data_IF_050580246459
#
_entry.id   IF_050580246459
#
_cell.length_a   1.000
_cell.length_b   1.000
_cell.length_c   1.000
_cell.angle_alpha   90.00
_cell.angle_beta   90.00
_cell.angle_gamma   90.00
#
_symmetry.space_group_name_H-M   'P 1'
#
loop_
_entity.id
_entity.type
_entity.pdbx_description
1 polymer ?
#
# COMPACT_ATOMS: atom_id res chain seq x y z
N UNK A 1 -23.70 -51.02 -35.77
CA UNK A 1 -23.32 -49.94 -36.74
C UNK A 1 -22.24 -49.42 -35.33
N UNK A 2 -20.54 -49.81 -36.52
CA UNK A 2 -19.60 -49.57 -35.75
C UNK A 2 -19.91 -47.54 -35.80
N UNK A 3 -19.55 -47.34 -34.53
CA UNK A 3 -19.36 -46.04 -34.13
C UNK A 3 -17.71 -45.28 -34.57
N UNK A 4 -18.00 -44.89 -35.77
CA UNK A 4 -16.85 -44.52 -36.22
C UNK A 4 -16.14 -43.76 -35.08
N UNK A 5 -15.03 -43.80 -34.34
CA UNK A 5 -13.80 -43.00 -33.64
C UNK A 5 -13.36 -42.27 -34.99
N UNK A 6 -14.70 -41.16 -35.30
CA UNK A 6 -13.97 -39.74 -36.13
C UNK A 6 -12.47 -39.21 -34.71
N UNK A 7 -11.39 -38.64 -35.29
CA UNK A 7 -10.58 -38.65 -34.71
C UNK A 7 -10.88 -37.13 -34.33
N UNK A 8 -10.56 -36.85 -32.80
CA UNK A 8 -11.39 -35.54 -32.10
C UNK A 8 -10.71 -34.70 -32.10
N UNK A 9 -10.60 -33.56 -32.67
CA UNK A 9 -9.47 -32.12 -33.11
C UNK A 9 -9.36 -32.08 -31.98
N UNK A 10 -7.87 -31.71 -31.74
CA UNK A 10 -6.88 -31.36 -31.19
C UNK A 10 -6.25 -29.80 -31.21
N UNK A 11 -6.51 -29.07 -30.37
CA UNK A 11 -5.81 -27.89 -30.31
C UNK A 11 -3.93 -27.91 -30.92
N UNK A 12 -3.07 -28.84 -30.07
CA UNK A 12 -2.21 -29.56 -30.18
C UNK A 12 -1.22 -29.28 -31.49
N UNK A 13 -1.89 -29.72 -32.50
CA UNK A 13 -1.10 -29.68 -34.11
C UNK A 13 -0.73 -28.13 -34.66
N UNK A 14 -2.07 -27.77 -33.99
CA UNK A 14 -1.80 -25.78 -34.90
C UNK A 14 -0.89 -25.28 -33.78
N UNK A 15 -0.63 -25.48 -32.38
CA UNK A 15 -0.21 -24.56 -31.50
C UNK A 15 1.12 -25.06 -32.19
N UNK A 16 1.83 -26.00 -32.51
CA UNK A 16 3.12 -26.53 -32.97
C UNK A 16 3.20 -26.32 -34.51
N UNK A 17 2.27 -25.98 -35.32
CA UNK A 17 2.42 -25.73 -36.43
C UNK A 17 2.65 -24.10 -36.69
N UNK A 18 1.72 -23.57 -35.95
CA UNK A 18 1.72 -21.88 -35.71
C UNK A 18 2.15 -21.11 -35.02
N UNK A 19 3.61 -21.55 -34.52
CA UNK A 19 4.53 -21.56 -33.39
C UNK A 19 4.95 -19.65 -33.13
N UNK A 20 4.82 -18.82 -34.44
CA UNK A 20 4.92 -17.63 -34.85
C UNK A 20 3.73 -16.41 -33.91
N UNK A 21 2.39 -17.03 -34.08
CA UNK A 21 1.09 -16.07 -34.78
C UNK A 21 0.76 -16.78 -32.35
N UNK A 22 1.18 -17.87 -32.21
CA UNK A 22 0.48 -18.61 -30.85
C UNK A 22 1.67 -17.48 -29.67
N UNK A 23 3.11 -17.47 -30.31
CA UNK A 23 4.01 -16.82 -29.37
C UNK A 23 4.00 -15.33 -29.47
N UNK A 24 3.45 -14.65 -30.60
CA UNK A 24 2.42 -13.10 -29.98
C UNK A 24 1.70 -13.28 -29.81
N UNK A 25 0.74 -13.87 -29.23
CA UNK A 25 -0.79 -13.48 -28.19
C UNK A 25 -0.25 -14.46 -27.50
N UNK A 26 0.65 -14.88 -27.00
CA UNK A 26 0.93 -15.51 -25.09
C UNK A 26 1.74 -14.23 -24.57
N UNK A 27 2.56 -13.52 -25.72
CA UNK A 27 3.17 -12.22 -25.24
C UNK A 27 2.72 -11.04 -25.25
N UNK A 28 1.48 -11.01 -26.00
CA UNK A 28 0.27 -9.95 -25.35
C UNK A 28 -0.51 -9.90 -24.54
N UNK A 29 -0.75 -11.20 -24.45
CA UNK A 29 -1.35 -11.67 -23.21
C UNK A 29 -0.52 -11.28 -21.92
N UNK A 30 0.90 -11.90 -21.93
CA UNK A 30 1.46 -11.92 -20.63
C UNK A 30 2.07 -10.61 -19.53
N UNK A 31 2.27 -9.58 -21.38
CA UNK A 31 2.14 -8.29 -21.39
C UNK A 31 1.00 -7.26 -20.08
N UNK A 32 0.09 -7.96 -20.56
CA UNK A 32 -0.95 -7.22 -20.29
C UNK A 32 -0.93 -8.03 -19.00
N UNK A 33 -0.83 -8.99 -18.11
CA UNK A 33 -0.64 -9.62 -17.02
C UNK A 33 0.37 -8.67 -16.41
N UNK A 34 1.51 -8.26 -16.59
CA UNK A 34 2.38 -7.38 -15.94
C UNK A 34 2.08 -5.79 -15.72
N UNK A 35 1.70 -5.98 -16.56
CA UNK A 35 1.05 -4.31 -16.36
C UNK A 35 -0.12 -4.35 -15.79
N UNK A 36 -0.87 -4.98 -15.88
CA UNK A 36 -2.06 -4.90 -15.17
C UNK A 36 -1.85 -5.13 -13.58
N UNK A 37 -1.12 -6.11 -13.33
CA UNK A 37 0.07 -6.06 -12.00
C UNK A 37 0.58 -5.20 -11.44
N UNK A 38 1.08 -4.13 -11.99
CA UNK A 38 2.26 -3.18 -12.23
C UNK A 38 1.80 -2.31 -11.52
N UNK A 39 0.51 -1.85 -13.12
CA UNK A 39 -0.27 -0.35 -11.45
C UNK A 39 -0.82 -0.96 -10.26
N UNK A 40 -1.23 -1.86 -10.14
CA UNK A 40 -2.23 -2.07 -8.92
C UNK A 40 -0.92 -2.49 -8.11
N UNK A 41 0.29 -2.74 -8.21
CA UNK A 41 1.52 -3.18 -7.22
C UNK A 41 1.83 -2.11 -6.88
N UNK A 42 2.23 -0.89 -7.83
CA UNK A 42 2.59 0.84 -7.19
C UNK A 42 1.70 1.17 -6.78
N UNK A 43 0.80 1.59 -7.17
CA UNK A 43 -0.46 1.77 -6.56
C UNK A 43 -0.70 1.35 -4.72
N UNK A 44 -0.83 0.13 -4.67
CA UNK A 44 -0.59 -0.65 -3.46
C UNK A 44 0.29 -0.04 -2.88
N UNK A 45 1.45 -0.02 -3.41
CA UNK A 45 2.90 0.26 -2.74
C UNK A 45 3.44 1.90 -1.97
N UNK A 46 2.31 2.84 -2.77
CA UNK A 46 2.24 3.98 -2.64
C UNK A 46 1.57 4.14 -1.13
N UNK A 47 0.29 3.03 -0.69
CA UNK A 47 -0.07 3.31 0.57
C UNK A 47 0.11 2.22 1.63
N UNK A 48 0.32 1.38 1.57
CA UNK A 48 0.10 0.05 2.97
C UNK A 48 1.62 0.46 3.70
N UNK A 49 2.98 1.10 2.74
CA UNK A 49 4.01 1.31 3.57
C UNK A 49 3.90 2.35 4.66
N UNK A 50 3.02 3.29 3.62
CA UNK A 50 3.08 4.65 4.91
C UNK A 50 2.01 4.34 6.02
N UNK A 51 0.90 3.90 5.65
CA UNK A 51 0.03 3.57 6.48
C UNK A 51 0.08 2.43 7.79
N UNK A 52 1.46 2.03 7.24
CA UNK A 52 2.05 1.06 8.87
C UNK A 52 3.08 1.63 9.37
N UNK A 53 3.96 2.62 8.39
CA UNK A 53 5.26 3.31 9.09
C UNK A 53 4.98 4.57 10.32
N UNK A 54 3.09 5.00 9.84
CA UNK A 54 2.93 6.27 10.73
C UNK A 54 1.64 5.82 11.84
N UNK A 55 1.38 4.73 12.33
CA UNK A 55 0.20 4.07 12.73
C UNK A 55 1.24 2.85 13.65
N UNK A 56 2.24 2.11 13.05
CA UNK A 56 2.85 1.17 14.10
C UNK A 56 3.61 1.79 15.44
N UNK A 57 4.19 3.49 15.51
CA UNK A 57 4.41 3.59 16.84
C UNK A 57 3.11 3.83 17.74
N UNK A 58 2.04 3.89 17.55
CA UNK A 58 1.16 3.97 18.27
C UNK A 58 0.23 2.83 18.95
N UNK A 59 0.61 1.39 18.61
CA UNK A 59 0.33 0.21 19.26
C UNK A 59 0.33 -0.33 20.74
N UNK A 60 1.52 0.28 21.30
CA UNK A 60 1.62 -0.28 22.87
C UNK A 60 1.95 1.87 23.55
N UNK A 61 1.70 2.70 22.57
CA UNK A 61 1.06 4.33 23.35
C UNK A 61 0.27 4.68 22.79
N UNK A 62 -0.64 5.64 23.38
CA UNK A 62 -1.71 6.66 23.27
C UNK A 62 -0.94 7.95 23.53
N UNK A 63 -1.30 8.91 22.34
CA UNK A 63 -1.44 10.42 22.84
C UNK A 63 -2.57 11.29 23.24
N UNK A 64 -2.26 11.89 23.90
CA UNK A 64 -3.56 12.67 24.19
C UNK A 64 -2.79 14.13 25.30
N UNK A 65 -4.17 15.19 24.63
CA UNK A 65 -4.17 15.66 25.92
C UNK A 65 -5.41 16.06 26.53
N UNK A 66 -4.68 16.05 27.80
CA UNK A 66 -5.87 16.40 29.63
C UNK A 66 -7.02 17.27 28.88
N UNK A 67 -7.62 17.66 29.19
CA UNK A 67 -8.26 18.89 28.89
C UNK A 67 -7.97 19.88 30.88
N UNK A 68 -7.54 20.87 30.37
CA UNK A 68 -6.95 21.45 31.54
C UNK A 68 -8.14 23.00 31.13
N UNK A 69 -8.81 23.40 32.32
CA UNK A 69 -9.55 24.62 32.67
C UNK A 69 -8.32 25.61 34.06
N UNK A 70 -8.39 26.63 33.03
CA UNK A 70 -7.40 27.57 33.97
C UNK A 70 -8.17 28.82 33.69
N UNK A 71 -8.98 29.31 34.96
CA UNK A 71 -9.84 30.41 35.10
C UNK A 71 -9.14 31.63 35.15
N UNK A 72 -8.41 32.12 35.85
CA UNK A 72 -7.14 33.33 36.12
C UNK A 72 -5.69 33.32 35.19
N UNK A 73 -5.19 34.01 34.69
CA UNK A 73 -3.69 33.74 34.29
C UNK A 73 -3.64 35.34 33.78
N UNK A 74 -2.37 35.82 34.38
CA UNK A 74 -1.96 37.49 33.81
C UNK A 74 -1.14 37.29 32.71
N UNK A 75 -0.46 36.25 32.91
CA UNK A 75 0.52 35.77 31.16
C UNK A 75 0.46 34.73 30.37
N UNK A 76 1.03 34.67 29.66
CA UNK A 76 1.35 33.61 28.59
C UNK A 76 2.32 32.41 29.43
N UNK A 77 2.98 33.18 29.95
CA UNK A 77 4.25 32.32 31.00
C UNK A 77 3.51 31.70 31.63
N UNK A 78 2.68 32.22 32.25
CA UNK A 78 1.94 31.63 33.91
C UNK A 78 0.72 30.71 33.86
N UNK A 79 0.22 31.02 32.12
CA UNK A 79 -1.03 29.97 31.94
C UNK A 79 -0.15 28.34 31.80
N UNK A 80 0.93 28.69 31.40
CA UNK A 80 2.05 27.58 30.57
C UNK A 80 2.63 26.66 31.54
N UNK A 81 2.92 27.51 32.88
CA UNK A 81 3.14 26.65 34.13
C UNK A 81 2.05 26.13 34.66
N UNK A 82 0.88 26.85 35.01
CA UNK A 82 -0.05 26.23 35.58
C UNK A 82 -0.90 25.00 34.46
N UNK A 83 -0.44 25.01 33.22
CA UNK A 83 -1.49 24.02 32.34
C UNK A 83 -0.03 22.93 32.20
N UNK A 84 1.18 23.28 32.66
CA UNK A 84 1.66 21.94 32.70
C UNK A 84 1.70 21.34 34.02
N UNK A 85 1.29 22.20 35.14
CA UNK A 85 1.20 21.53 36.36
C UNK A 85 -0.17 20.21 36.60
N UNK A 86 -1.26 21.40 36.13
CA UNK A 86 -2.16 19.97 35.69
C UNK A 86 -2.30 18.75 34.69
N UNK A 87 -1.77 19.15 34.13
CA UNK A 87 -1.10 17.90 32.88
C UNK A 87 -0.15 16.83 33.75
N UNK A 88 0.36 17.08 34.81
CA UNK A 88 1.32 16.23 35.44
C UNK A 88 0.47 15.67 36.70
N UNK A 89 -0.41 16.48 36.95
CA UNK A 89 -1.46 15.62 37.96
C UNK A 89 -2.88 14.77 37.32
N UNK A 90 -2.63 15.35 36.12
CA UNK A 90 -3.48 14.27 34.86
C UNK A 90 -2.55 13.35 35.08
N UNK A 91 -1.65 13.43 34.46
CA UNK A 91 -0.54 11.96 34.37
C UNK A 91 -0.67 10.72 35.57
N UNK A 92 -0.37 11.65 36.34
CA UNK A 92 -0.40 10.84 37.75
C UNK A 92 -1.89 10.00 38.43
N UNK A 93 -3.17 10.62 37.86
CA UNK A 93 -3.83 10.20 37.72
C UNK A 93 -3.93 9.02 36.93
N UNK A 94 -3.35 9.13 35.17
CA UNK A 94 -3.36 8.09 34.48
C UNK A 94 -2.25 6.82 34.55
N UNK A 95 -1.42 7.52 35.68
CA UNK A 95 -0.85 5.99 35.83
C UNK A 95 -1.56 4.60 36.93
N UNK A 96 -2.39 5.29 36.85
CA UNK A 96 -2.80 4.58 38.62
C UNK A 96 -4.39 3.66 37.36
N UNK A 97 -4.79 3.76 36.09
CA UNK A 97 -5.26 3.47 35.27
C UNK A 97 -4.96 1.63 35.48
N UNK A 98 -5.22 0.40 35.43
CA UNK A 98 -4.91 -0.61 35.13
C UNK A 98 -4.37 -0.87 33.84
N UNK A 99 -3.12 -1.04 33.72
CA UNK A 99 -2.57 -1.60 32.15
C UNK A 99 -1.60 -0.72 31.96
N UNK A 100 -1.39 1.19 32.40
CA UNK A 100 -1.12 1.84 32.09
C UNK A 100 0.78 1.43 32.42
N UNK A 101 1.70 1.59 32.03
CA UNK A 101 2.77 1.50 32.41
C UNK A 101 3.48 2.55 32.63
N UNK A 102 3.27 3.72 31.97
CA UNK A 102 4.18 4.68 31.99
C UNK A 102 3.33 6.25 31.77
N UNK A 103 4.00 7.39 31.69
CA UNK A 103 3.64 8.25 31.10
C UNK A 103 4.68 9.28 30.82
N UNK A 104 4.79 10.47 29.82
CA UNK A 104 5.73 11.19 29.09
C UNK A 104 5.19 12.37 28.57
N UNK A 105 5.54 13.29 29.13
CA UNK A 105 5.05 14.34 28.83
C UNK A 105 5.98 14.63 27.91
N UNK A 106 5.06 15.09 26.70
CA UNK A 106 5.73 15.63 25.20
C UNK A 106 5.32 17.22 24.68
N UNK A 107 6.10 17.62 23.76
CA UNK A 107 5.38 19.05 23.00
C UNK A 107 5.65 17.99 21.37
N UNK A 108 4.52 18.99 20.70
CA UNK A 108 4.61 18.35 19.18
C UNK A 108 4.84 19.06 18.28
N UNK A 109 6.71 18.39 17.75
CA UNK A 109 6.63 19.16 16.55
C UNK A 109 6.57 18.54 15.53
N UNK A 110 7.31 18.72 14.23
CA UNK A 110 6.83 18.52 12.93
C UNK A 110 8.25 18.23 11.81
N UNK A 111 8.19 16.65 11.57
CA UNK A 111 9.00 16.59 10.50
C UNK A 111 8.68 15.85 9.22
N UNK A 112 9.35 17.05 8.00
CA UNK A 112 8.66 16.59 6.79
C UNK A 112 9.62 14.99 6.42
N UNK A 113 8.73 14.29 5.25
CA UNK A 113 9.71 13.12 4.72
C UNK A 113 8.89 13.18 3.20
N UNK A 114 9.61 12.24 2.49
CA UNK A 114 9.01 11.94 1.43
C UNK A 114 8.14 11.04 1.17
N UNK A 115 7.02 10.95 0.63
CA UNK A 115 6.34 9.61 0.34
C UNK A 115 6.81 9.33 -1.32
N UNK A 116 6.01 8.30 -1.67
CA UNK A 116 6.05 7.90 -3.50
C UNK A 116 5.27 8.65 -3.65
N UNK A 117 4.13 9.68 -3.15
CA UNK A 117 3.31 10.58 -4.04
C UNK A 117 3.44 11.70 -3.59
N UNK A 118 4.50 12.08 -2.36
CA UNK A 118 4.34 13.82 -2.28
C UNK A 118 5.01 14.05 -0.90
N UNK A 119 5.46 14.51 -0.69
CA UNK A 119 5.70 15.59 0.75
C UNK A 119 5.09 15.29 1.33
N UNK A 120 4.75 14.99 2.52
CA UNK A 120 4.39 14.57 4.41
C UNK A 120 4.98 15.16 5.61
N UNK A 121 3.94 15.53 6.59
CA UNK A 121 4.63 15.23 7.78
C UNK A 121 4.35 13.73 8.77
N UNK A 122 5.21 14.18 9.97
CA UNK A 122 5.28 13.17 10.86
C UNK A 122 4.93 13.80 12.30
N UNK A 123 4.34 13.37 13.18
CA UNK A 123 4.86 14.16 14.87
C UNK A 123 6.17 13.90 14.69
N UNK A 124 6.80 14.66 15.50
CA UNK A 124 8.29 15.03 16.45
C UNK A 124 8.16 14.58 17.78
N UNK A 125 8.58 13.81 18.75
CA UNK A 125 7.63 14.28 19.97
C UNK A 125 9.42 14.68 20.69
N UNK A 126 9.29 15.70 21.25
CA UNK A 126 9.80 17.04 21.74
C UNK A 126 9.51 16.79 23.20
N UNK A 127 10.20 16.75 24.18
CA UNK A 127 10.50 16.38 25.42
C UNK A 127 11.42 17.76 26.75
N UNK A 128 11.04 18.05 27.55
CA UNK A 128 11.27 18.99 27.87
C UNK A 128 12.70 18.31 29.02
N UNK A 129 13.43 17.38 28.71
CA UNK A 129 14.66 16.44 29.90
C UNK A 129 14.91 15.62 28.50
N UNK A 130 16.14 14.79 28.86
CA UNK A 130 16.91 14.26 28.42
C UNK A 130 16.33 12.51 29.10
N UNK A 131 16.38 12.80 30.03
CA UNK A 131 15.83 11.17 30.57
C UNK A 131 14.40 10.88 29.87
N UNK A 132 13.48 11.43 29.75
CA UNK A 132 12.11 11.45 28.79
C UNK A 132 12.77 10.83 27.27
N UNK A 133 13.44 11.80 26.71
CA UNK A 133 13.98 10.72 25.52
C UNK A 133 14.41 9.53 25.41
N UNK A 134 15.23 9.51 26.59
CA UNK A 134 15.72 7.89 26.84
C UNK A 134 14.83 6.76 27.05
N UNK A 135 13.86 7.35 28.12
CA UNK A 135 12.58 6.58 28.82
C UNK A 135 11.38 6.02 27.30
N UNK A 136 11.42 7.23 26.15
CA UNK A 136 10.53 6.86 25.25
C UNK A 136 11.68 5.73 24.46
N UNK A 137 13.02 5.90 24.09
CA UNK A 137 13.59 5.13 23.23
C UNK A 137 13.61 4.11 23.89
N UNK A 138 14.35 3.30 25.46
CA UNK A 138 14.14 2.56 26.18
C UNK A 138 12.71 1.69 25.84
N UNK A 139 12.06 2.56 25.48
CA UNK A 139 10.01 1.79 25.71
C UNK A 139 9.80 1.34 24.24
N UNK A 140 10.70 2.18 23.29
CA UNK A 140 10.61 1.15 21.89
C UNK A 140 11.68 0.52 21.80
N UNK A 141 12.26 0.19 22.52
CA UNK A 141 13.14 -0.62 22.17
C UNK A 141 14.12 -0.46 20.89
N UNK A 142 14.32 1.18 20.51
CA UNK A 142 15.52 1.57 19.99
C UNK A 142 16.40 1.95 20.20
N UNK A 143 17.70 1.77 19.36
CA UNK A 143 19.17 1.87 19.73
C UNK A 143 19.56 2.83 18.97
N UNK A 144 20.77 3.75 19.49
CA UNK A 144 21.29 4.95 18.40
C UNK A 144 22.61 4.07 17.85
N UNK A 145 22.32 4.73 17.18
CA UNK A 145 23.07 3.99 15.90
C UNK A 145 24.23 4.79 15.26
N UNK A 146 24.21 5.90 15.46
CA UNK A 146 24.92 7.20 15.33
C UNK A 146 24.61 8.71 15.39
N UNK A 147 25.87 9.38 16.23
CA UNK A 147 25.81 10.33 16.78
C UNK A 147 25.65 10.62 18.02
N UNK A 148 24.87 11.26 18.74
CA UNK A 148 24.28 11.41 20.70
C UNK A 148 22.93 11.87 20.76
N UNK A 149 22.92 11.60 21.85
CA UNK A 149 21.50 12.10 22.13
C UNK A 149 21.29 13.33 22.50
N UNK A 150 19.96 14.36 22.15
CA UNK A 150 19.82 15.54 22.58
C UNK A 150 20.14 16.18 23.59
N UNK A 151 20.90 17.15 23.81
CA UNK A 151 20.94 17.86 25.18
C UNK A 151 20.81 18.82 25.09
N UNK A 152 20.54 20.03 24.15
CA UNK A 152 19.89 21.27 23.80
C UNK A 152 18.52 21.29 23.17
N UNK A 153 17.94 22.50 23.54
CA UNK A 153 16.66 22.88 23.00
C UNK A 153 16.49 22.81 21.06
N UNK A 154 15.89 21.94 20.80
CA UNK A 154 15.57 22.25 18.81
C UNK A 154 16.88 20.81 18.62
N UNK A 155 17.39 20.23 19.31
CA UNK A 155 18.16 18.77 19.21
C UNK A 155 17.07 17.59 18.79
N UNK A 156 17.26 17.03 17.39
CA UNK A 156 16.48 15.86 17.65
C UNK A 156 17.36 14.44 16.88
N UNK A 157 16.83 14.04 17.43
CA UNK A 157 17.13 12.57 16.51
C UNK A 157 16.18 11.52 15.99
N UNK A 158 16.71 10.76 14.76
CA UNK A 158 15.48 10.48 13.85
C UNK A 158 15.93 9.31 13.52
N UNK A 159 14.85 8.04 12.97
CA UNK A 159 14.80 7.09 12.41
C UNK A 159 16.02 7.15 11.36
N UNK A 160 17.10 6.10 11.40
CA UNK A 160 18.00 5.95 9.89
C UNK A 160 16.98 6.17 8.56
N UNK A 161 15.40 5.42 8.56
CA UNK A 161 15.05 5.15 7.37
C UNK A 161 14.43 6.58 7.05
N UNK A 162 13.97 6.93 8.07
CA UNK A 162 13.33 8.60 7.74
C UNK A 162 14.58 9.72 7.32
N UNK A 163 15.61 9.51 7.52
CA UNK A 163 17.05 9.90 7.34
C UNK A 163 17.52 9.79 6.25
N UNK A 164 17.42 8.96 5.41
CA UNK A 164 17.46 8.29 3.97
C UNK A 164 16.32 8.74 3.34
N UNK A 165 15.24 8.83 3.84
CA UNK A 165 13.82 9.02 2.85
C UNK A 165 13.97 10.98 3.19
N UNK A 166 14.50 11.57 3.60
CA UNK A 166 14.39 12.88 3.92
C UNK A 166 15.03 13.84 2.46
N UNK A 167 16.32 13.27 2.18
CA UNK A 167 17.12 13.58 1.37
C UNK A 167 17.42 15.37 1.78
N UNK A 168 18.78 15.80 1.04
CA UNK A 168 19.27 17.12 1.43
C UNK A 168 18.81 18.33 1.37
N UNK A 169 17.58 18.31 0.67
CA UNK A 169 16.55 19.56 0.44
C UNK A 169 15.60 19.55 1.74
N UNK A 170 15.17 18.36 2.20
CA UNK A 170 14.17 18.17 3.24
C UNK A 170 14.90 18.63 4.72
N UNK A 171 15.89 18.14 4.65
CA UNK A 171 17.10 18.71 5.90
C UNK A 171 17.65 19.84 6.02
N UNK A 172 17.62 20.56 4.39
CA UNK A 172 17.80 21.61 4.47
C UNK A 172 16.96 22.66 5.21
N UNK A 173 15.17 22.32 5.26
CA UNK A 173 14.12 23.14 5.72
C UNK A 173 14.08 22.22 7.12
N UNK A 174 14.59 21.53 7.25
CA UNK A 174 14.39 20.90 9.10
C UNK A 174 15.43 22.10 9.53
N UNK A 175 16.77 22.03 9.39
CA UNK A 175 17.77 22.60 10.02
C UNK A 175 17.41 24.78 10.67
N UNK A 176 16.34 24.63 10.16
CA UNK A 176 16.16 26.08 10.39
C UNK A 176 15.47 25.85 11.36
N UNK A 177 14.78 25.00 12.34
CA UNK A 177 13.97 24.59 13.25
C UNK A 177 14.98 23.65 14.02
N UNK A 178 15.11 22.76 13.53
CA UNK A 178 15.70 21.58 14.14
C UNK A 178 16.83 21.02 13.97
N UNK A 179 18.40 20.74 15.21
CA UNK A 179 19.29 20.22 14.75
C UNK A 179 19.84 19.01 15.31
N UNK A 180 19.22 17.74 13.69
CA UNK A 180 19.35 16.43 13.93
C UNK A 180 21.03 16.46 14.64
N UNK A 181 21.42 15.87 15.64
CA UNK A 181 22.16 15.41 16.24
C UNK A 181 22.48 13.72 16.99
N UNK A 182 21.43 12.76 16.26
CA UNK A 182 21.81 11.44 15.98
C UNK A 182 20.34 10.81 15.40
N UNK A 183 21.39 9.25 14.46
CA UNK A 183 20.20 8.45 14.45
C UNK A 183 20.23 7.21 15.46
N UNK A 184 18.25 6.59 14.68
CA UNK A 184 18.22 5.50 15.92
C UNK A 184 18.09 4.51 14.43
N UNK A 185 17.67 2.81 14.62
CA UNK A 185 17.24 2.02 14.19
C UNK A 185 15.90 1.80 14.61
N UNK A 186 14.89 1.97 14.04
CA UNK A 186 13.19 1.40 14.63
C UNK A 186 12.90 0.81 12.85
N UNK A 187 11.87 0.45 13.33
CA UNK A 187 10.87 -0.80 12.16
C UNK A 187 9.67 -0.11 11.62
N UNK A 188 9.69 1.55 12.13
CA UNK A 188 8.52 2.44 11.76
C UNK A 188 9.63 3.71 12.20
N UNK A 189 8.43 4.63 11.08
CA UNK A 189 9.17 5.96 11.61
C UNK A 189 8.84 6.79 12.57
N UNK A 190 9.88 7.53 13.26
CA UNK A 190 9.88 7.93 14.29
C UNK A 190 11.01 9.09 14.80
N UNK A 191 10.76 10.47 14.56
CA UNK A 191 11.48 11.43 15.60
C UNK A 191 10.73 11.93 16.93
N UNK A 192 12.17 12.01 17.39
CA UNK A 192 12.31 12.89 18.78
C UNK A 192 13.34 13.59 19.37
N UNK A 193 13.11 14.16 20.13
CA UNK A 193 14.50 15.55 20.74
C UNK A 193 14.19 16.06 21.74
N UNK A 194 14.40 17.30 21.53
CA UNK A 194 14.13 18.71 23.01
C UNK A 194 13.67 19.65 22.88
N UNK A 195 12.74 19.53 23.05
CA UNK A 195 11.62 20.99 22.89
C UNK A 195 12.40 22.09 22.24
N UNK A 196 11.72 23.18 21.98
CA UNK A 196 12.09 24.80 22.17
C UNK A 196 11.01 25.52 22.97
N UNK A 197 11.50 26.37 23.37
CA UNK A 197 10.87 27.25 24.38
C UNK A 197 9.79 28.22 23.71
N UNK A 198 9.39 27.89 22.09
CA UNK A 198 8.34 28.43 21.28
C UNK A 198 7.03 27.61 21.40
N UNK A 199 7.46 26.37 21.65
CA UNK A 199 6.22 25.38 21.97
C UNK A 199 5.36 25.47 22.88
N UNK A 200 4.10 25.34 22.98
CA UNK A 200 3.21 25.69 24.47
C UNK A 200 2.54 24.46 23.90
N UNK A 201 2.38 23.69 23.32
CA UNK A 201 1.10 22.76 23.32
C UNK A 201 1.67 21.65 24.27
N UNK A 202 1.12 21.27 25.36
CA UNK A 202 1.39 20.33 26.66
C UNK A 202 0.65 19.08 26.08
N UNK A 203 1.48 18.22 25.84
CA UNK A 203 0.22 16.72 25.67
C UNK A 203 1.05 15.73 26.61
N UNK A 204 0.36 14.25 26.83
CA UNK A 204 1.33 13.71 27.14
C UNK A 204 0.87 12.11 26.21
N UNK A 205 2.20 11.55 26.11
CA UNK A 205 2.30 10.26 25.79
C UNK A 205 2.11 8.77 27.15
N UNK A 206 0.78 8.08 26.73
CA UNK A 206 0.93 7.11 27.80
C UNK A 206 1.22 6.07 27.40
N UNK A 207 2.03 5.36 28.10
CA UNK A 207 2.46 4.16 27.57
C UNK A 207 1.16 2.37 28.10
N UNK A 208 0.79 1.71 27.33
CA UNK A 208 0.69 0.82 27.58
C UNK A 208 1.02 -0.73 26.80
N UNK A 209 0.10 -1.88 27.21
CA UNK A 209 0.85 -3.01 26.48
C UNK A 209 -0.08 -3.32 25.19
N UNK A 210 0.22 -3.91 23.95
CA UNK A 210 -0.39 -4.00 22.27
C UNK A 210 -1.38 -5.22 23.05
N UNK A 211 -2.57 -5.01 23.79
CA UNK A 211 -3.80 -6.11 24.67
C UNK A 211 -4.57 -5.91 23.87
N UNK A 212 -5.15 -5.05 23.10
CA UNK A 212 -6.11 -4.76 22.34
C UNK A 212 -7.21 -4.28 23.23
N UNK A 213 -6.80 -3.34 24.43
CA UNK A 213 -7.75 -2.79 25.27
C UNK A 213 -8.09 -1.59 24.43
N UNK A 214 -9.20 -0.61 24.96
CA UNK A 214 -9.33 0.68 24.63
C UNK A 214 -8.37 1.28 25.83
N UNK A 215 -7.61 2.10 25.96
CA UNK A 215 -6.88 2.79 27.17
C UNK A 215 -7.27 3.95 26.87
N UNK A 216 -8.08 4.84 25.77
CA UNK A 216 -8.58 5.87 25.82
C UNK A 216 -10.03 5.98 26.59
N UNK A 217 -10.66 4.82 26.40
CA UNK A 217 -12.28 4.62 27.03
C UNK A 217 -11.63 4.42 28.25
N UNK A 218 -10.79 3.51 28.92
CA UNK A 218 -10.37 3.39 30.22
C UNK A 218 -10.00 4.63 30.85
N UNK A 219 -9.49 5.45 30.43
CA UNK A 219 -9.11 6.85 31.13
C UNK A 219 -10.07 7.45 31.36
N UNK A 220 -10.72 7.75 30.43
CA UNK A 220 -12.26 8.13 30.12
C UNK A 220 -13.77 7.30 31.21
N UNK A 221 -13.38 6.50 31.76
CA UNK A 221 -13.73 5.68 32.79
C UNK A 221 -13.31 5.82 33.88
N UNK A 222 -12.08 6.18 33.86
CA UNK A 222 -11.61 6.81 35.44
C UNK A 222 -11.70 8.11 36.07
N UNK A 223 -12.56 9.09 34.74
CA UNK A 223 -13.33 10.00 35.33
C UNK A 223 -12.39 11.54 34.80
N UNK A 224 -11.35 11.10 34.35
CA UNK A 224 -10.31 11.79 33.68
C UNK A 224 -10.62 12.21 32.31
N UNK A 225 -11.03 13.50 32.15
CA UNK A 225 -11.25 14.14 30.54
C UNK A 225 -10.19 14.26 29.71
N UNK A 226 -10.68 14.09 28.84
CA UNK A 226 -9.03 14.06 27.31
C UNK A 226 -10.13 14.61 26.09
N UNK A 227 -9.42 15.83 26.53
CA UNK A 227 -9.39 16.78 24.73
C UNK A 227 -9.33 15.93 23.58
N UNK A 228 -8.51 14.60 23.36
CA UNK A 228 -8.19 14.16 22.09
C UNK A 228 -7.39 12.89 22.54
N UNK A 229 -7.65 11.80 21.77
CA UNK A 229 -7.04 10.38 21.85
C UNK A 229 -6.70 10.05 20.24
N UNK A 230 -5.32 10.08 20.81
CA UNK A 230 -4.71 9.59 19.44
C UNK A 230 -3.95 8.14 19.31
N UNK A 231 -4.70 7.16 18.99
CA UNK A 231 -4.50 5.48 19.77
C UNK A 231 -4.19 4.67 17.76
N UNK A 232 -3.59 3.70 17.92
CA UNK A 232 -3.34 2.92 16.80
C UNK A 232 -5.13 2.84 15.64
N UNK A 233 -5.90 3.33 16.42
CA UNK A 233 -6.87 3.16 15.55
C UNK A 233 -7.58 4.30 14.92
N UNK A 234 -7.24 5.19 15.93
CA UNK A 234 -7.51 6.52 15.14
C UNK A 234 -6.36 7.02 14.17
N UNK A 235 -5.37 7.08 14.21
CA UNK A 235 -4.13 7.21 13.84
C UNK A 235 -4.31 6.43 12.41
N UNK A 236 -4.52 5.30 12.29
CA UNK A 236 -4.92 4.65 10.98
C UNK A 236 -5.60 5.23 10.10
N UNK A 237 -6.90 5.15 11.14
CA UNK A 237 -8.31 5.88 10.58
C UNK A 237 -7.95 7.56 9.30
N UNK A 238 -6.90 8.21 10.80
CA UNK A 238 -6.88 9.83 9.82
C UNK A 238 -5.74 9.46 8.98
N UNK A 239 -4.39 8.83 8.73
CA UNK A 239 -4.08 8.31 7.86
C UNK A 239 -4.97 7.94 6.88
N UNK A 240 -5.75 7.13 6.93
CA UNK A 240 -6.65 6.53 5.71
C UNK A 240 -7.34 7.53 5.36
N UNK A 241 -7.59 8.18 5.78
CA UNK A 241 -8.65 9.78 5.41
C UNK A 241 -7.80 10.63 4.55
N UNK A 242 -6.96 10.75 4.67
CA UNK A 242 -5.52 11.59 4.16
C UNK A 242 -5.45 11.09 3.03
N UNK A 243 -4.64 9.70 3.19
CA UNK A 243 -4.78 8.94 2.00
C UNK A 243 -6.43 8.29 1.04
N UNK A 244 -7.75 8.33 1.58
CA UNK A 244 -8.53 8.14 1.09
C UNK A 244 -8.97 9.11 0.05
N UNK A 245 -9.01 10.69 -0.20
CA UNK A 245 -9.46 11.17 -1.44
C UNK A 245 -7.80 10.77 -2.48
N UNK A 246 -6.80 10.24 -2.12
CA UNK A 246 -5.77 9.65 -3.02
C UNK A 246 -6.29 7.88 -3.64
N UNK A 247 -7.11 7.44 -2.36
CA UNK A 247 -7.05 6.17 -2.67
C UNK A 247 -8.60 5.88 -4.15
N UNK A 248 -9.38 7.21 -4.00
CA UNK A 248 -10.24 7.50 -5.03
C UNK A 248 -9.96 7.42 -6.58
N UNK A 249 -9.18 8.71 -6.47
CA UNK A 249 -8.06 9.03 -7.65
C UNK A 249 -7.40 7.27 -8.25
N UNK A 250 -6.90 6.70 -7.27
CA UNK A 250 -5.87 5.33 -7.56
C UNK A 250 -7.14 4.33 -8.03
N UNK A 251 -8.51 4.30 -7.54
CA UNK A 251 -9.43 3.14 -8.23
C UNK A 251 -9.79 3.78 -9.65
N UNK A 252 -9.87 5.18 -10.27
CA UNK A 252 -10.39 5.36 -10.95
C UNK A 252 -8.95 5.61 -12.19
N UNK A 253 -7.93 5.55 -11.67
CA UNK A 253 -6.76 5.30 -12.61
C UNK A 253 -6.39 3.81 -13.00
N UNK A 254 -6.69 3.27 -11.79
CA UNK A 254 -6.90 1.75 -12.45
C UNK A 254 -8.18 1.13 -13.10
N UNK A 255 -9.07 1.62 -13.01
CA UNK A 255 -10.27 1.30 -13.89
C UNK A 255 -10.00 1.49 -14.79
N UNK A 256 -9.47 3.19 -15.29
CA UNK A 256 -8.74 3.62 -16.86
C UNK A 256 -8.15 3.01 -17.34
N UNK A 257 -6.93 2.36 -17.07
CA UNK A 257 -5.82 1.69 -17.26
C UNK A 257 -6.03 -0.20 -17.53
N UNK A 258 -6.95 -0.37 -16.35
CA UNK A 258 -7.45 -1.57 -16.92
C UNK A 258 -8.25 -2.08 -17.85
N UNK A 259 -9.35 -0.96 -18.20
CA UNK A 259 -10.46 -0.56 -19.77
C UNK A 259 -9.26 -0.42 -20.71
N UNK A 260 -8.46 0.56 -20.65
CA UNK A 260 -7.48 0.60 -21.38
C UNK A 260 -6.68 -0.37 -22.26
N UNK A 261 -6.23 -1.36 -21.54
CA UNK A 261 -5.20 -2.53 -21.80
C UNK A 261 -6.56 -3.72 -22.04
N UNK A 262 -7.66 -3.75 -21.77
CA UNK A 262 -8.48 -4.65 -22.13
C UNK A 262 -9.30 -4.61 -23.05
N UNK A 263 -9.22 -2.80 -23.94
CA UNK A 263 -9.73 -2.95 -25.20
C UNK A 263 -8.40 -3.27 -26.28
N UNK A 264 -7.37 -2.98 -25.84
CA UNK A 264 -6.27 -3.71 -27.01
C UNK A 264 -5.92 -5.00 -26.92
N UNK A 265 -6.40 -5.58 -25.33
CA UNK A 265 -6.28 -7.19 -25.88
C UNK A 265 -7.50 -7.91 -26.64
N UNK A 266 -8.83 -7.23 -26.23
CA UNK A 266 -9.72 -7.58 -26.99
C UNK A 266 -9.54 -7.45 -28.76
N UNK A 267 -8.66 -6.01 -28.79
CA UNK A 267 -8.60 -6.49 -30.22
C UNK A 267 -7.50 -6.89 -31.12
N UNK A 268 -6.52 -7.50 -30.03
CA UNK A 268 -5.31 -8.08 -30.31
C UNK A 268 -5.88 -9.92 -30.48
N UNK A 269 -6.81 -10.67 -29.78
CA UNK A 269 -8.05 -11.39 -29.84
C UNK A 269 -8.92 -11.36 -30.68
N UNK A 270 -8.95 -10.21 -31.38
CA UNK A 270 -10.28 -10.48 -32.57
C UNK A 270 -9.41 -10.72 -33.95
N UNK A 271 -8.27 -9.89 -34.21
CA UNK A 271 -7.50 -10.09 -35.13
C UNK A 271 -6.78 -11.38 -35.09
N UNK A 272 -6.57 -12.29 -34.02
CA UNK A 272 -5.91 -14.23 -33.61
C UNK A 272 -7.29 -14.53 -33.82
N UNK A 273 -8.74 -14.34 -34.11
CA UNK A 273 -9.78 -15.11 -33.88
C UNK A 273 -10.14 -14.84 -36.00
N UNK A 274 -10.10 -13.52 -36.78
CA UNK A 274 -10.15 -13.43 -37.60
C UNK A 274 -9.39 -14.16 -38.78
N UNK A 275 -7.98 -14.22 -38.26
CA UNK A 275 -6.88 -14.54 -38.85
C UNK A 275 -7.03 -16.19 -39.14
N UNK A 276 -7.73 -16.89 -38.22
CA UNK A 276 -8.09 -18.13 -37.96
C UNK A 276 -10.10 -18.56 -38.98
N UNK A 277 -10.25 -17.71 -39.61
CA UNK A 277 -11.62 -17.77 -40.28
C UNK A 277 -11.56 -18.88 -41.21
N UNK A 278 -9.98 -19.09 -42.27
CA UNK A 278 -10.25 -19.97 -43.27
C UNK A 278 -9.91 -20.86 -43.09
N UNK A 279 -9.34 -21.12 -41.81
CA UNK A 279 -8.89 -22.43 -41.19
C UNK A 279 -10.14 -23.20 -40.85
N UNK A 280 -10.91 -22.63 -40.41
CA UNK A 280 -12.62 -23.20 -39.88
C UNK A 280 -13.40 -23.32 -40.76
N UNK A 281 -13.24 -22.36 -42.17
CA UNK A 281 -14.13 -22.57 -43.11
C UNK A 281 -13.85 -23.99 -43.64
N UNK A 282 -12.07 -24.35 -43.55
CA UNK A 282 -11.86 -25.80 -44.33
C UNK A 282 -12.34 -26.61 -43.81
N UNK A 283 -12.10 -26.41 -42.28
CA UNK A 283 -12.46 -27.70 -40.96
C UNK A 283 -14.34 -27.95 -41.42
N UNK A 284 -15.24 -27.07 -41.08
CA UNK A 284 -16.19 -26.77 -42.14
C UNK A 284 -16.44 -27.65 -42.84
N UNK A 285 -15.77 -27.67 -43.97
CA UNK A 285 -15.92 -28.13 -45.58
C UNK A 285 -15.53 -30.02 -45.06
N UNK A 286 -14.76 -29.94 -44.35
CA UNK A 286 -14.15 -31.59 -43.83
C UNK A 286 -15.48 -32.44 -43.13
N UNK A 287 -16.35 -31.79 -42.70
CA UNK A 287 -17.66 -32.06 -41.81
C UNK A 287 -17.59 -31.89 -40.74
N UNK A 288 -17.09 -31.57 -39.75
CA UNK A 288 -16.52 -31.14 -38.32
C UNK A 288 -17.68 -29.72 -37.90
N UNK A 289 -18.41 -30.16 -37.27
CA UNK A 289 -19.51 -29.35 -36.60
C UNK A 289 -18.85 -28.22 -36.11
N UNK A 290 -19.57 -27.10 -36.07
CA UNK A 290 -19.49 -25.74 -35.31
C UNK A 290 -18.88 -25.97 -33.71
N UNK A 291 -19.54 -26.81 -33.21
CA UNK A 291 -19.43 -27.05 -31.86
C UNK A 291 -18.14 -27.68 -31.28
N UNK A 292 -17.84 -28.49 -32.76
CA UNK A 292 -16.37 -29.24 -32.31
C UNK A 292 -15.36 -28.02 -32.71
N UNK A 293 -15.72 -27.11 -33.61
CA UNK A 293 -14.57 -26.28 -33.62
C UNK A 293 -14.41 -25.05 -32.45
N UNK A 294 -15.54 -24.45 -32.18
CA UNK A 294 -15.71 -24.22 -30.98
C UNK A 294 -14.75 -24.32 -30.04
N UNK A 295 -15.09 -25.62 -29.82
CA UNK A 295 -14.25 -26.45 -28.27
C UNK A 295 -13.02 -26.84 -28.42
N UNK A 296 -12.34 -26.70 -29.44
CA UNK A 296 -10.83 -26.57 -30.23
C UNK A 296 -10.16 -25.80 -29.51
N UNK A 297 -11.20 -23.98 -30.68
CA UNK A 297 -10.44 -22.79 -30.11
C UNK A 297 -10.62 -22.53 -29.09
N UNK A 298 -11.70 -22.95 -28.29
CA UNK A 298 -11.65 -22.70 -26.77
C UNK A 298 -10.70 -22.82 -25.89
N UNK A 299 -10.29 -24.64 -25.92
CA UNK A 299 -9.10 -25.39 -25.33
C UNK A 299 -7.58 -24.35 -25.89
N UNK A 300 -7.48 -24.10 -27.12
CA UNK A 300 -6.34 -22.92 -27.87
C UNK A 300 -6.54 -21.98 -26.63
N UNK A 301 -7.46 -21.10 -27.08
CA UNK A 301 -7.59 -19.88 -26.11
C UNK A 301 -6.66 -19.60 -24.83
N UNK A 302 -7.68 -21.28 -24.01
CA UNK A 302 -7.24 -21.44 -22.69
C UNK A 302 -5.83 -21.73 -22.31
N UNK A 303 -4.97 -22.64 -23.57
CA UNK A 303 -4.10 -22.71 -23.29
C UNK A 303 -3.07 -21.43 -23.16
N UNK A 304 -3.36 -20.93 -24.15
CA UNK A 304 -2.63 -19.06 -24.37
C UNK A 304 -2.83 -18.51 -22.97
N UNK A 305 -4.00 -18.31 -22.74
CA UNK A 305 -4.05 -17.72 -20.88
C UNK A 305 -3.14 -18.49 -20.06
N UNK A 306 -3.72 -19.72 -20.05
CA UNK A 306 -2.77 -20.06 -18.72
C UNK A 306 -1.13 -20.08 -18.88
N UNK A 307 -0.41 -20.60 -20.30
CA UNK A 307 1.14 -20.08 -20.78
C UNK A 307 0.88 -18.88 -20.53
N UNK A 308 0.27 -17.62 -20.85
CA UNK A 308 0.37 -16.27 -20.23
C UNK A 308 0.39 -15.85 -18.76
N UNK A 309 0.02 -16.40 -18.55
CA UNK A 309 -0.63 -16.37 -16.59
C UNK A 309 0.78 -16.44 -16.29
N UNK A 310 1.44 -17.82 -16.07
CA UNK A 310 2.50 -18.43 -15.66
C UNK A 310 4.23 -17.40 -16.36
N UNK A 311 3.74 -16.98 -17.42
CA UNK A 311 5.39 -16.08 -17.64
C UNK A 311 4.66 -14.63 -16.96
N UNK A 312 3.79 -14.29 -17.37
CA UNK A 312 3.15 -12.91 -16.33
C UNK A 312 3.81 -12.97 -15.10
N UNK A 313 3.06 -14.20 -14.49
CA UNK A 313 3.83 -14.00 -12.40
C UNK A 313 5.16 -13.92 -12.42
N UNK A 314 5.91 -14.45 -13.11
CA UNK A 314 7.39 -14.27 -13.43
C UNK A 314 7.80 -13.04 -13.52
N UNK A 315 7.66 -12.57 -14.49
CA UNK A 315 7.95 -11.29 -14.98
C UNK A 315 7.01 -10.11 -14.32
N UNK A 316 6.11 -10.36 -13.96
CA UNK A 316 5.66 -9.33 -12.08
C UNK A 316 6.51 -9.62 -10.83
N UNK A 317 6.97 -10.83 -10.86
CA UNK A 317 7.98 -10.87 -9.50
C UNK A 317 9.13 -10.10 -9.74
N UNK A 318 9.19 -10.09 -11.35
CA UNK A 318 10.81 -9.38 -11.31
C UNK A 318 10.75 -7.88 -11.45
N UNK A 319 9.64 -7.53 -11.59
CA UNK A 319 8.76 -6.17 -11.99
C UNK A 319 9.30 -5.44 -10.14
N UNK A 320 8.61 -6.25 -9.37
CA UNK A 320 8.09 -5.84 -7.72
C UNK A 320 9.42 -5.90 -7.32
N UNK A 321 10.68 -6.82 -7.76
CA UNK A 321 11.94 -6.91 -6.81
C UNK A 321 12.86 -5.44 -7.58
N UNK A 322 12.47 -5.40 -8.92
CA UNK A 322 13.48 -4.24 -9.52
C UNK A 322 12.19 -2.57 -8.68
N UNK A 323 11.24 -2.57 -8.87
CA UNK A 323 10.85 -1.43 -8.07
C UNK A 323 11.30 -1.27 -6.41
N UNK A 324 10.88 -2.52 -5.81
CA UNK A 324 11.82 -2.71 -4.76
C UNK A 324 13.15 -1.49 -4.23
N UNK A 325 14.02 -2.97 -5.23
CA UNK A 325 15.52 -2.09 -4.96
C UNK A 325 15.25 -1.20 -5.53
N UNK A 326 15.40 -0.26 -6.37
CA UNK A 326 15.38 1.01 -7.33
C UNK A 326 14.38 1.53 -6.77
N UNK A 327 13.65 1.84 -6.15
CA UNK A 327 12.67 3.02 -6.23
C UNK A 327 12.16 3.56 -4.53
N UNK A 328 12.00 1.79 -4.08
CA UNK A 328 11.96 1.95 -2.13
C UNK A 328 12.69 1.52 -1.25
N UNK A 329 13.64 0.79 -1.87
CA UNK A 329 14.89 0.55 -0.59
C UNK A 329 16.02 1.80 -0.86
N UNK A 330 15.79 2.61 -1.34
CA UNK A 330 16.84 3.88 -1.25
C UNK A 330 15.87 4.90 -0.29
N UNK A 331 15.08 5.00 -0.42
CA UNK A 331 14.41 5.57 0.58
C UNK A 331 13.96 4.85 1.86
N UNK A 332 14.55 3.86 1.78
CA UNK A 332 14.03 3.49 3.47
C UNK A 332 12.49 2.63 3.71
N UNK A 333 12.35 2.33 2.21
CA UNK A 333 10.69 1.80 2.44
C UNK A 333 11.09 0.15 1.67
N UNK A 334 10.81 -0.92 2.75
CA UNK A 334 10.49 -1.88 1.81
C UNK A 334 8.81 -2.46 1.39
N UNK A 335 9.12 -3.20 0.18
CA UNK A 335 7.49 -3.61 -0.22
C UNK A 335 7.32 -5.13 0.07
N UNK A 336 6.61 -5.97 -0.28
CA UNK A 336 6.83 -7.14 -0.14
C UNK A 336 6.45 -7.66 -1.83
N UNK A 337 7.00 -8.59 -2.66
CA UNK A 337 7.19 -9.42 -3.49
C UNK A 337 5.89 -9.31 -4.05
N UNK A 338 5.26 -10.03 -3.40
CA UNK A 338 3.39 -9.95 -3.81
C UNK A 338 2.67 -9.39 -3.06
N UNK A 339 1.26 -8.33 -3.65
CA UNK A 339 0.28 -7.53 -2.98
C UNK A 339 -0.95 -8.46 -2.83
N UNK A 340 -1.47 -9.02 -1.83
CA UNK A 340 -2.65 -9.54 -1.79
C UNK A 340 -3.67 -8.85 -2.58
N UNK A 341 -3.90 -8.00 -2.53
CA UNK A 341 -4.91 -7.07 -3.25
C UNK A 341 -5.04 -6.57 -4.56
N UNK A 342 -3.33 -6.52 -5.05
CA UNK A 342 -3.44 -6.67 -6.82
C UNK A 342 -3.98 -7.87 -7.08
N UNK A 343 -3.71 -8.47 -6.70
CA UNK A 343 -3.85 -10.16 -7.36
C UNK A 343 -5.37 -10.41 -7.67
N UNK A 344 -6.58 -10.13 -7.12
CA UNK A 344 -8.12 -10.25 -7.33
C UNK A 344 -8.21 -9.66 -8.60
N UNK A 345 -7.66 -8.07 -8.84
CA UNK A 345 -7.87 -7.25 -9.26
C UNK A 345 -7.43 -7.83 -11.35
N UNK A 346 -6.10 -8.06 -11.37
CA UNK A 346 -5.76 -8.88 -12.22
C UNK A 346 -6.53 -10.54 -13.03
N UNK A 347 -6.91 -11.10 -12.08
CA UNK A 347 -7.59 -12.73 -12.23
C UNK A 347 -8.83 -11.67 -12.50
N UNK A 348 -9.66 -11.13 -12.11
CA UNK A 348 -10.34 -10.52 -12.29
C UNK A 348 -10.87 -10.04 -13.81
N UNK A 349 -10.07 -8.98 -14.14
CA UNK A 349 -9.81 -8.48 -15.17
C UNK A 349 -9.40 -9.41 -16.81
N UNK A 350 -8.92 -10.84 -16.32
CA UNK A 350 -8.90 -11.77 -17.12
C UNK A 350 -9.76 -12.20 -17.33
N UNK A 351 -9.67 -12.74 -16.12
CA UNK A 351 -11.56 -14.02 -16.86
C UNK A 351 -12.53 -12.69 -17.22
N UNK A 352 -12.70 -11.70 -17.11
CA UNK A 352 -13.82 -10.65 -18.05
C UNK A 352 -13.33 -10.41 -19.38
N UNK A 353 -11.80 -10.41 -19.67
CA UNK A 353 -11.56 -10.65 -21.20
C UNK A 353 -11.47 -11.91 -22.27
N UNK A 354 -11.37 -13.19 -20.91
CA UNK A 354 -11.30 -14.26 -21.77
C UNK A 354 -13.33 -14.70 -22.04
N UNK A 355 -14.00 -13.99 -21.41
CA UNK A 355 -15.48 -14.37 -20.90
C UNK A 355 -15.97 -13.00 -22.65
N UNK A 356 -15.03 -12.16 -22.43
CA UNK A 356 -15.74 -11.63 -23.83
C UNK A 356 -15.22 -11.68 -25.05
N UNK A 357 -14.31 -12.61 -24.77
CA UNK A 357 -13.36 -13.02 -26.04
C UNK A 357 -14.43 -14.48 -27.03
N UNK A 358 -15.31 -15.04 -26.11
CA UNK A 358 -16.19 -15.42 -26.50
C UNK A 358 -17.44 -15.00 -27.26
N UNK A 359 -17.32 -14.53 -27.43
CA UNK A 359 -18.67 -13.51 -27.96
C UNK A 359 -18.10 -13.67 -29.53
N UNK A 360 -16.81 -13.03 -30.03
CA UNK A 360 -16.22 -12.84 -31.23
C UNK A 360 -16.19 -14.47 -31.63
N UNK A 361 -15.47 -15.49 -31.35
CA UNK A 361 -15.44 -16.32 -30.77
C UNK A 361 -16.71 -17.00 -31.65
N UNK A 362 -17.70 -17.02 -31.07
CA UNK A 362 -18.30 -17.58 -31.37
C UNK A 362 -19.44 -17.07 -32.70
N UNK A 363 -19.47 -16.24 -32.38
CA UNK A 363 -20.30 -14.73 -33.64
C UNK A 363 -19.54 -15.49 -34.92
N UNK A 364 -17.98 -15.60 -34.79
CA UNK A 364 -17.13 -16.34 -36.51
C UNK A 364 -17.36 -17.57 -36.66
N UNK A 365 -17.68 -18.65 -35.60
CA UNK A 365 -17.54 -19.55 -36.11
C UNK A 365 -18.74 -19.70 -36.72
N UNK A 366 -20.06 -19.29 -36.16
CA UNK A 366 -21.38 -19.55 -36.67
C UNK A 366 -21.45 -18.89 -37.96
N UNK A 367 -20.79 -17.89 -38.16
CA UNK A 367 -21.03 -17.17 -39.82
C UNK A 367 -20.01 -17.92 -40.68
N UNK A 368 -19.43 -18.85 -40.41
CA UNK A 368 -18.64 -19.96 -41.34
C UNK A 368 -19.34 -20.88 -41.62
N UNK A 369 -20.24 -21.29 -40.50
CA UNK A 369 -21.30 -22.23 -40.70
C UNK A 369 -22.46 -22.32 -41.46
N UNK A 370 -22.71 -21.04 -41.60
CA UNK A 370 -23.82 -20.55 -42.47
C UNK A 370 -23.81 -20.32 -43.67
N UNK A 371 -22.37 -19.66 -44.20
CA UNK A 371 -22.74 -19.52 -45.01
C UNK A 371 -22.31 -20.63 -46.62
N UNK A 372 -21.89 -21.59 -46.45
CA UNK A 372 -21.75 -22.74 -46.89
C UNK A 372 -23.28 -23.29 -47.11
N UNK A 373 -24.02 -23.12 -46.51
CA UNK A 373 -25.58 -23.72 -46.39
C UNK A 373 -26.62 -22.37 -47.96
N UNK A 374 -25.52 -21.65 -47.90
CA UNK A 374 -26.87 -20.77 -49.21
C UNK A 374 -26.52 -20.67 -50.68
N UNK A 375 -24.73 -21.25 -50.79
CA UNK A 375 -24.08 -22.07 -51.95
C UNK A 375 -24.33 -23.27 -52.37
#
# INVERSE_FOLDING_TARGET
MKKNERATLSAMPYIKGNKKRIRALIISLSMFVVLSYGVSYILACCQEPFLQACSEPYRDMLLTSPHVEIDEYETVEEWSELATEEVLNCAEKIKKVPGVTGTILYREGTVRFKSVVGETSLPCFLMDNKEDVKTLMDYKNVKLISGRLPEAPGEVIIDEKLWRNMGDQVLAQMSDRYNVVGQFESDYYLAMGMALSSENDINLIVFHPDDGKDYGQMIKDAGIELYYVMDYETQQKGVMEDVGSLSSVEHLIQLACGVLLAICLLVVLSLHIMDRHEEWCLMNSIGFSSGEIYAMALRELLFCFVMALGIGVVFSAAEGIAFDKLLCAPIGVHVGLFRKSAIPVVFGVLIAIYGCAQIPLFVNIRRVCTVDAIE
#
